data_IF_912060850862
#
_entry.id   IF_912060850862
#
_cell.length_a   1.000
_cell.length_b   1.000
_cell.length_c   1.000
_cell.angle_alpha   90.00
_cell.angle_beta   90.00
_cell.angle_gamma   90.00
#
_symmetry.space_group_name_H-M   'P 1'
#
loop_
_entity.id
_entity.type
_entity.pdbx_description
1 polymer ?
#
# COMPACT_ATOMS: atom_id res chain seq x y z
N UNK A 1 9.35 9.85 19.26
CA UNK A 1 10.13 8.50 19.49
C UNK A 1 8.45 8.14 20.27
N UNK A 2 7.55 7.16 19.12
CA UNK A 2 7.14 6.04 19.14
C UNK A 2 6.64 5.65 18.40
N UNK A 3 7.08 5.06 17.19
CA UNK A 3 7.14 4.03 16.29
C UNK A 3 7.12 2.87 16.26
N UNK A 4 7.11 2.17 17.42
CA UNK A 4 7.72 0.46 17.42
C UNK A 4 5.98 0.01 17.60
N UNK A 5 5.26 0.16 18.76
CA UNK A 5 4.02 -0.36 18.73
C UNK A 5 3.11 -0.64 17.72
N UNK A 6 3.65 0.02 16.53
CA UNK A 6 2.21 0.26 15.44
C UNK A 6 2.80 -1.30 14.25
N UNK A 7 4.38 -1.28 14.41
CA UNK A 7 4.74 -2.30 13.29
C UNK A 7 4.46 -3.97 13.71
N UNK A 8 4.27 -3.93 14.99
CA UNK A 8 3.53 -5.20 15.54
C UNK A 8 2.22 -5.60 15.66
N UNK A 9 1.42 -4.80 15.47
CA UNK A 9 0.06 -4.85 15.15
C UNK A 9 -0.26 -5.43 13.81
N UNK A 10 0.17 -4.89 12.81
CA UNK A 10 -0.04 -5.55 11.73
C UNK A 10 0.58 -6.53 11.30
N UNK A 11 1.88 -6.57 11.44
CA UNK A 11 2.79 -7.87 11.07
C UNK A 11 1.91 -9.07 11.90
N UNK A 12 1.06 -9.02 13.04
CA UNK A 12 -0.14 -10.05 13.47
C UNK A 12 -0.33 -10.06 12.52
N UNK A 13 -1.56 -9.44 12.23
CA UNK A 13 -2.71 -8.94 11.29
C UNK A 13 -2.33 -9.89 10.22
N UNK A 14 -1.67 -9.45 9.27
CA UNK A 14 -1.17 -10.29 7.85
C UNK A 14 -0.90 -11.61 8.45
N UNK A 15 0.16 -12.02 9.35
CA UNK A 15 0.64 -13.36 9.37
C UNK A 15 -0.92 -14.38 10.09
N UNK A 16 -2.22 -13.89 10.98
CA UNK A 16 -3.10 -14.44 10.70
C UNK A 16 -3.96 -14.60 10.25
N UNK A 17 -4.46 -13.54 9.24
CA UNK A 17 -4.83 -14.11 8.00
C UNK A 17 -4.34 -15.17 7.23
N UNK A 18 -2.68 -15.14 6.97
CA UNK A 18 -2.24 -16.14 6.34
C UNK A 18 -2.64 -17.55 6.76
N UNK A 19 -2.22 -17.63 8.58
CA UNK A 19 -2.37 -18.81 8.95
C UNK A 19 -3.72 -19.27 8.63
N UNK A 20 -4.75 -18.35 9.05
CA UNK A 20 -6.15 -19.26 9.42
C UNK A 20 -6.49 -19.61 7.96
N UNK A 21 -6.37 -18.49 7.42
CA UNK A 21 -7.43 -18.68 5.87
C UNK A 21 -6.30 -19.15 4.59
N UNK A 22 -5.34 -18.74 4.58
CA UNK A 22 -4.31 -18.53 3.15
C UNK A 22 -3.86 -20.23 2.47
N UNK A 23 -3.16 -20.85 3.50
CA UNK A 23 -2.15 -21.71 2.84
C UNK A 23 -2.96 -23.21 3.05
N UNK A 24 -3.19 -23.55 4.45
CA UNK A 24 -4.00 -24.93 4.79
C UNK A 24 -5.27 -25.36 4.24
N UNK A 25 -5.74 -24.38 4.06
CA UNK A 25 -6.99 -24.38 3.61
C UNK A 25 -6.86 -24.87 1.95
N UNK A 26 -5.87 -23.90 1.40
CA UNK A 26 -5.58 -23.83 0.06
C UNK A 26 -5.19 -25.40 -0.55
N UNK A 27 -4.32 -25.36 0.06
CA UNK A 27 -3.48 -27.26 -0.21
C UNK A 27 -4.81 -28.09 0.50
N UNK A 28 -5.62 -28.19 1.30
CA UNK A 28 -6.45 -28.98 1.56
C UNK A 28 -7.53 -28.42 0.51
N UNK A 29 -8.20 -27.77 -0.18
CA UNK A 29 -9.22 -27.79 -1.08
C UNK A 29 -8.29 -28.21 -2.48
N UNK A 30 -7.11 -27.94 -2.96
CA UNK A 30 -6.60 -28.34 -3.96
C UNK A 30 -6.55 -29.99 -4.15
N UNK A 31 -6.02 -30.32 -2.94
CA UNK A 31 -5.90 -31.94 -2.42
C UNK A 31 -7.31 -32.58 -2.94
N UNK A 32 -8.19 -32.05 -2.26
CA UNK A 32 -9.64 -32.64 -2.38
C UNK A 32 -9.95 -32.72 -3.67
N UNK A 33 -9.98 -32.40 -4.68
CA UNK A 33 -10.10 -31.72 -6.00
C UNK A 33 -9.44 -32.71 -6.57
N UNK A 34 -8.17 -32.63 -6.60
CA UNK A 34 -7.20 -33.80 -7.13
C UNK A 34 -7.97 -35.15 -7.05
N UNK A 35 -7.80 -35.42 -4.94
CA UNK A 35 -8.62 -36.97 -4.89
C UNK A 35 -9.88 -37.16 -5.49
N UNK A 36 -11.34 -35.96 -6.05
CA UNK A 36 -11.77 -36.72 -6.85
C UNK A 36 -11.58 -36.66 -7.91
N UNK A 37 -11.09 -35.95 -8.86
CA UNK A 37 -10.27 -36.80 -10.35
C UNK A 37 -9.56 -37.46 -10.50
N UNK A 38 -9.20 -38.39 -9.31
CA UNK A 38 -8.41 -39.13 -9.49
C UNK A 38 -9.48 -40.37 -9.48
N UNK A 39 -10.52 -40.40 -8.57
CA UNK A 39 -11.85 -41.44 -8.40
C UNK A 39 -12.59 -41.35 -9.69
N UNK A 40 -12.87 -40.45 -10.23
CA UNK A 40 -13.58 -39.97 -11.14
C UNK A 40 -12.66 -40.55 -12.56
N UNK A 41 -11.03 -40.46 -12.57
CA UNK A 41 -10.41 -41.42 -13.32
C UNK A 41 -11.06 -42.74 -13.55
N UNK A 42 -10.62 -43.40 -11.99
CA UNK A 42 -11.19 -44.63 -11.80
C UNK A 42 -12.50 -45.20 -12.09
N UNK A 43 -13.09 -44.26 -11.98
CA UNK A 43 -14.70 -44.68 -12.41
C UNK A 43 -14.76 -44.65 -13.94
N UNK A 44 -13.63 -44.12 -15.12
CA UNK A 44 -13.76 -44.30 -16.38
C UNK A 44 -13.75 -42.88 -17.12
N UNK A 45 -13.90 -41.77 -16.46
CA UNK A 45 -13.77 -40.58 -16.65
C UNK A 45 -12.99 -40.28 -17.77
N UNK A 46 -12.78 -39.52 -18.77
CA UNK A 46 -11.46 -39.00 -20.21
C UNK A 46 -10.43 -38.23 -18.85
N UNK A 47 -8.90 -38.50 -18.42
CA UNK A 47 -8.40 -37.57 -18.55
C UNK A 47 -8.21 -36.36 -18.54
N UNK A 48 -8.12 -36.63 -19.92
CA UNK A 48 -8.53 -34.84 -20.37
C UNK A 48 -9.12 -34.24 -20.00
N UNK A 49 -10.67 -34.59 -19.62
CA UNK A 49 -11.48 -33.73 -19.15
C UNK A 49 -10.86 -33.06 -17.29
N UNK A 50 -10.57 -34.10 -16.85
CA UNK A 50 -10.47 -34.03 -15.36
C UNK A 50 -9.01 -33.34 -15.22
N UNK A 51 -8.45 -33.15 -15.97
CA UNK A 51 -7.38 -32.57 -15.61
C UNK A 51 -7.56 -30.56 -16.43
N UNK A 52 -8.38 -30.78 -17.11
CA UNK A 52 -9.35 -29.58 -17.17
C UNK A 52 -10.07 -28.95 -16.47
N UNK A 53 -10.78 -29.83 -15.47
CA UNK A 53 -10.88 -29.51 -14.27
C UNK A 53 -10.57 -28.82 -13.24
N UNK A 54 -9.09 -29.37 -13.09
CA UNK A 54 -7.84 -28.98 -12.40
C UNK A 54 -7.09 -27.75 -12.84
N UNK A 55 -7.10 -27.63 -14.47
CA UNK A 55 -7.03 -26.52 -15.02
C UNK A 55 -7.70 -25.15 -14.28
N UNK A 56 -8.61 -25.60 -14.58
CA UNK A 56 -9.63 -24.55 -14.15
C UNK A 56 -9.78 -23.67 -12.80
N UNK A 57 -9.80 -25.10 -11.30
CA UNK A 57 -9.63 -24.91 -10.53
C UNK A 57 -8.46 -24.12 -9.77
N UNK A 58 -7.34 -24.73 -10.38
CA UNK A 58 -6.20 -23.21 -10.25
C UNK A 58 -6.58 -22.07 -10.90
N UNK A 59 -6.55 -21.57 -11.80
CA UNK A 59 -7.09 -20.52 -11.92
C UNK A 59 -7.86 -19.66 -11.47
N UNK A 60 -8.99 -20.13 -11.12
CA UNK A 60 -10.01 -19.91 -10.24
C UNK A 60 -9.60 -19.44 -8.63
N UNK A 61 -9.29 -20.42 -8.15
CA UNK A 61 -8.40 -20.32 -6.75
C UNK A 61 -7.28 -19.20 -6.74
N UNK A 62 -6.18 -19.11 -7.95
CA UNK A 62 -5.28 -18.31 -7.71
C UNK A 62 -5.76 -16.65 -7.89
N UNK A 63 -7.07 -16.58 -8.86
CA UNK A 63 -7.19 -15.71 -8.84
C UNK A 63 -7.97 -14.76 -7.66
N UNK A 64 -8.79 -15.76 -7.07
CA UNK A 64 -10.03 -15.50 -5.59
C UNK A 64 -8.51 -15.23 -4.84
N UNK A 65 -7.51 -15.79 -4.75
CA UNK A 65 -6.46 -15.06 -4.07
C UNK A 65 -5.93 -13.76 -3.95
N UNK A 66 -5.56 -13.91 -5.52
CA UNK A 66 -4.98 -12.15 -5.74
C UNK A 66 -6.15 -11.10 -5.12
N UNK A 67 -7.45 -11.01 -5.45
CA UNK A 67 -8.52 -10.50 -5.37
C UNK A 67 -8.16 -10.41 -3.69
N UNK A 68 -8.36 -11.32 -2.88
CA UNK A 68 -8.36 -11.15 -1.29
C UNK A 68 -7.12 -10.53 -0.92
N UNK A 69 -5.89 -10.72 -1.09
CA UNK A 69 -4.50 -10.27 -0.79
C UNK A 69 -5.13 -8.85 -0.89
N UNK A 70 -5.35 -8.02 -2.19
CA UNK A 70 -5.30 -6.89 -2.78
C UNK A 70 -6.49 -6.26 -2.09
N UNK A 71 -7.62 -6.64 -1.74
CA UNK A 71 -8.48 -6.00 -0.60
C UNK A 71 -7.96 -6.00 0.63
N UNK A 72 -7.16 -7.00 1.20
CA UNK A 72 -6.43 -6.80 2.17
C UNK A 72 -5.57 -6.12 2.44
N UNK A 73 -4.63 -5.78 1.70
CA UNK A 73 -3.71 -4.96 1.12
C UNK A 73 -4.45 -3.53 1.05
N UNK A 74 -5.39 -2.88 0.16
CA UNK A 74 -6.07 -2.15 0.06
C UNK A 74 -6.65 -1.28 1.66
N UNK A 75 -7.22 -2.02 2.10
CA UNK A 75 -7.34 -1.63 3.30
C UNK A 75 -6.45 -1.27 4.49
N UNK A 76 -4.96 -1.65 4.77
CA UNK A 76 -4.86 -1.58 5.39
C UNK A 76 -3.68 0.12 4.87
N UNK A 77 -3.37 -0.04 3.71
CA UNK A 77 -2.97 1.48 3.14
C UNK A 77 -3.74 2.27 3.40
N UNK A 78 -5.04 2.02 3.20
CA UNK A 78 -6.54 2.94 3.60
C UNK A 78 -6.33 3.47 5.34
N UNK A 79 -6.12 2.71 6.13
CA UNK A 79 -6.00 2.66 7.43
C UNK A 79 -4.80 3.70 7.72
N UNK A 80 -3.46 2.95 7.05
CA UNK A 80 -2.03 4.57 7.31
C UNK A 80 -2.12 5.13 7.03
N UNK A 81 -2.56 5.68 5.68
CA UNK A 81 -3.51 6.87 4.91
C UNK A 81 -4.43 7.40 5.80
N UNK A 82 -5.34 7.19 6.46
CA UNK A 82 -6.42 7.81 7.49
C UNK A 82 -5.40 8.48 8.90
N UNK A 83 -4.54 7.87 9.20
CA UNK A 83 -3.73 7.85 10.17
C UNK A 83 -2.47 9.33 9.95
N UNK A 84 -1.97 9.39 8.88
CA UNK A 84 -1.22 10.36 8.27
C UNK A 84 -1.81 11.21 7.85
N UNK A 85 -2.78 11.04 7.27
CA UNK A 85 -4.02 12.30 6.92
C UNK A 85 -4.15 13.20 7.74
N UNK A 86 -4.74 12.32 9.17
CA UNK A 86 -5.46 13.43 10.55
C UNK A 86 -3.86 13.92 11.12
N UNK A 87 -2.96 13.28 11.05
CA UNK A 87 -1.77 14.20 11.73
C UNK A 87 -1.53 15.74 10.39
N UNK A 88 -1.07 15.01 9.24
CA UNK A 88 -0.88 16.37 8.60
C UNK A 88 -2.11 17.57 8.84
N UNK A 89 -3.29 17.48 9.08
CA UNK A 89 -4.29 18.18 9.56
C UNK A 89 -4.20 19.03 10.08
N UNK A 90 -3.74 18.13 11.64
CA UNK A 90 -3.89 18.24 13.07
C UNK A 90 -2.53 19.35 12.94
N UNK A 91 -1.49 19.19 12.21
CA UNK A 91 -0.06 20.13 12.11
C UNK A 91 -0.58 21.16 11.67
N UNK A 92 -1.07 21.26 10.52
CA UNK A 92 -1.84 22.01 9.58
C UNK A 92 -2.64 23.40 10.47
N UNK A 93 -3.75 22.48 11.40
CA UNK A 93 -4.47 23.24 12.02
C UNK A 93 -3.66 24.08 13.41
N UNK A 94 -2.21 23.88 13.84
CA UNK A 94 -1.67 24.41 14.80
C UNK A 94 -0.88 25.49 14.94
N UNK A 95 0.00 25.17 13.06
CA UNK A 95 0.19 26.27 12.62
C UNK A 95 -0.26 27.30 11.96
N UNK A 96 -1.45 26.88 11.57
CA UNK A 96 -2.17 28.18 11.02
C UNK A 96 -2.76 28.84 12.35
N UNK A 97 -2.83 28.43 13.20
CA UNK A 97 -3.39 29.59 14.31
C UNK A 97 -2.18 30.21 14.89
N UNK A 98 -0.97 29.54 15.24
CA UNK A 98 0.35 30.44 15.36
C UNK A 98 0.51 31.72 14.02
N UNK A 99 0.53 31.37 13.08
CA UNK A 99 0.65 32.21 11.77
C UNK A 99 -0.43 33.32 12.06
N UNK A 100 -1.17 32.95 12.20
CA UNK A 100 -2.39 34.02 12.24
C UNK A 100 -2.64 34.81 13.63
N UNK A 101 -1.60 34.23 14.82
CA UNK A 101 -1.34 35.25 16.04
C UNK A 101 -0.43 36.14 15.27
N UNK A 102 0.55 35.90 14.83
CA UNK A 102 1.88 36.82 14.10
C UNK A 102 1.42 38.03 13.51
N UNK A 103 0.38 37.34 12.21
CA UNK A 103 -0.07 38.28 11.47
C UNK A 103 -0.90 39.03 12.16
N UNK A 104 -1.79 38.58 13.27
CA UNK A 104 -2.52 39.72 13.74
C UNK A 104 -2.11 40.72 14.92
N UNK A 105 -0.76 40.90 15.27
CA UNK A 105 0.14 41.22 15.86
C UNK A 105 0.67 42.46 15.12
N UNK A 106 1.74 42.01 13.99
CA UNK A 106 1.69 42.86 12.96
C UNK A 106 0.62 43.72 12.24
N UNK A 107 -0.54 43.17 11.81
CA UNK A 107 -1.78 43.90 11.71
C UNK A 107 -1.48 45.28 13.14
N UNK A 108 -1.77 44.77 14.41
CA UNK A 108 -1.82 45.95 15.32
C UNK A 108 -0.84 46.80 15.40
N UNK A 109 0.75 46.75 15.37
CA UNK A 109 1.82 47.52 15.28
C UNK A 109 1.32 47.87 14.01
N UNK A 110 1.43 47.97 12.77
CA UNK A 110 1.35 48.64 11.84
C UNK A 110 0.17 49.98 11.72
N UNK A 111 -0.52 49.14 12.51
CA UNK A 111 -1.96 50.20 12.84
C UNK A 111 -1.77 50.89 14.28
N UNK A 112 -1.16 50.98 14.74
CA UNK A 112 -0.70 51.92 16.20
C UNK A 112 0.41 52.53 15.91
N UNK A 113 0.79 52.74 14.96
CA UNK A 113 2.48 52.97 14.10
C UNK A 113 1.86 54.54 13.03
N UNK A 114 1.63 55.55 13.69
CA UNK A 114 0.60 56.50 12.49
C UNK A 114 2.45 56.80 11.40
N UNK A 115 3.68 56.43 11.85
CA UNK A 115 4.58 56.62 10.83
C UNK A 115 5.01 55.73 9.96
N UNK A 116 4.91 54.50 10.55
CA UNK A 116 5.16 53.77 9.34
C UNK A 116 4.82 53.41 7.86
N UNK A 117 6.12 53.85 7.22
CA UNK A 117 6.13 54.02 6.46
C UNK A 117 5.69 53.60 4.85
N UNK A 118 4.82 54.02 3.78
CA UNK A 118 3.55 53.20 2.77
C UNK A 118 4.21 52.46 2.31
N UNK A 119 5.77 52.34 2.00
CA UNK A 119 6.72 51.37 1.83
C UNK A 119 6.74 50.00 2.26
N UNK A 120 6.87 50.41 3.59
CA UNK A 120 6.90 48.90 4.22
C UNK A 120 5.42 48.41 4.28
N UNK A 121 4.13 49.29 4.46
CA UNK A 121 2.94 48.50 4.56
C UNK A 121 2.51 47.99 3.28
N UNK A 122 3.08 48.30 1.93
CA UNK A 122 3.22 47.81 0.65
C UNK A 122 3.91 46.50 0.49
N UNK A 123 5.12 46.39 1.38
CA UNK A 123 5.81 45.46 1.17
C UNK A 123 5.55 44.45 1.94
N UNK A 124 4.78 44.69 2.71
CA UNK A 124 3.73 43.52 3.85
C UNK A 124 2.72 43.35 2.94
N UNK A 125 1.81 43.77 2.69
CA UNK A 125 0.69 42.97 2.00
C UNK A 125 1.32 42.63 0.54
N UNK A 126 2.07 42.63 -0.30
CA UNK A 126 2.82 41.74 -1.17
C UNK A 126 2.81 40.32 -0.46
N UNK A 127 4.14 40.57 0.25
CA UNK A 127 4.41 39.15 1.24
C UNK A 127 3.52 38.95 2.01
N UNK A 128 2.84 38.83 2.38
CA UNK A 128 1.30 38.52 2.98
C UNK A 128 0.61 37.67 2.02
N UNK A 129 0.22 38.08 0.69
CA UNK A 129 -0.21 37.39 0.04
C UNK A 129 0.57 36.31 -0.93
N UNK A 130 1.46 36.78 -0.96
CA UNK A 130 2.81 35.77 -1.40
C UNK A 130 2.61 34.29 -0.60
N UNK A 131 2.76 34.57 0.62
CA UNK A 131 2.87 33.45 1.80
C UNK A 131 1.46 32.37 1.87
N UNK A 132 0.08 33.33 1.58
CA UNK A 132 -1.19 32.98 1.69
C UNK A 132 -1.22 32.16 0.58
N UNK A 133 -0.30 32.66 -0.55
CA UNK A 133 -0.43 31.24 -1.97
C UNK A 133 0.62 30.18 -1.85
N UNK A 134 1.18 30.20 -0.99
CA UNK A 134 2.10 29.22 -0.86
C UNK A 134 1.64 28.28 0.20
N UNK A 135 0.79 28.85 1.57
CA UNK A 135 0.36 27.77 2.35
C UNK A 135 -1.06 27.06 1.72
N UNK A 136 -1.55 27.79 0.51
CA UNK A 136 -2.35 26.87 0.14
C UNK A 136 -2.05 26.28 -1.15
N UNK A 137 -1.12 26.75 -1.59
CA UNK A 137 -0.34 25.66 -2.22
C UNK A 137 -0.11 23.97 -1.87
N UNK A 138 0.68 24.61 -0.64
CA UNK A 138 1.00 23.43 -0.18
C UNK A 138 0.48 22.64 0.53
N UNK A 139 -1.26 22.73 1.15
CA UNK A 139 -2.61 22.22 1.59
C UNK A 139 -3.37 21.57 0.54
N UNK A 140 -3.13 21.88 -0.89
CA UNK A 140 -3.41 20.99 -1.68
C UNK A 140 -2.65 20.03 -2.53
N UNK A 141 -1.71 20.13 -2.72
CA UNK A 141 -0.08 19.56 -2.68
C UNK A 141 -0.26 18.22 -1.59
N UNK A 142 -0.18 18.31 -0.22
CA UNK A 142 -0.27 17.65 1.10
C UNK A 142 -1.50 16.33 0.71
N UNK A 143 -2.78 16.95 0.32
CA UNK A 143 -3.98 16.84 0.23
C UNK A 143 -4.21 15.22 -1.16
N UNK A 144 -3.05 15.19 -2.00
CA UNK A 144 -2.99 14.63 -3.55
C UNK A 144 -2.88 13.05 -2.64
N UNK A 145 -3.86 12.38 -3.19
CA UNK A 145 -3.61 10.62 -2.27
C UNK A 145 -3.23 10.23 -3.42
N UNK A 146 -2.09 9.28 -2.44
CA UNK A 146 -1.32 8.12 -2.70
C UNK A 146 -2.09 7.64 -4.07
N UNK A 147 -1.35 7.19 -5.15
CA UNK A 147 -1.44 5.02 -5.37
C UNK A 147 -1.28 4.59 -5.11
N UNK A 148 -1.94 3.50 -4.49
CA UNK A 148 -2.29 2.50 -3.93
C UNK A 148 -1.10 1.43 -4.91
N UNK A 149 -0.43 0.70 -4.83
CA UNK A 149 -0.46 -0.19 -5.73
C UNK A 149 -1.19 -1.65 -5.68
N UNK A 150 -0.85 -2.71 -6.68
CA UNK A 150 -1.40 -3.56 -6.48
C UNK A 150 -0.55 -4.59 -5.56
N UNK A 151 -0.72 -5.12 -4.71
CA UNK A 151 0.65 -6.21 -3.95
C UNK A 151 0.82 -7.36 -4.53
N UNK A 152 -0.49 -8.04 -5.55
CA UNK A 152 -0.21 -9.09 -6.42
C UNK A 152 -0.50 -8.65 -7.87
N UNK A 153 0.59 -8.43 -8.74
CA UNK A 153 0.28 -8.19 -9.96
C UNK A 153 -0.31 -9.30 -11.06
N UNK A 154 -1.16 -9.28 -11.88
CA UNK A 154 -1.79 -10.04 -12.96
C UNK A 154 -0.72 -11.24 -13.13
N UNK A 155 0.58 -10.10 -13.27
CA UNK A 155 2.06 -11.19 -14.24
C UNK A 155 2.72 -11.84 -13.49
N UNK A 156 2.35 -11.86 -11.95
CA UNK A 156 2.73 -12.42 -11.19
C UNK A 156 2.20 -13.54 -10.73
N UNK A 157 0.65 -13.49 -11.21
CA UNK A 157 -0.21 -14.80 -11.19
C UNK A 157 -0.23 -15.33 -12.52
N UNK A 158 0.05 -14.89 -13.36
CA UNK A 158 -0.09 -15.49 -14.68
C UNK A 158 0.91 -16.57 -15.15
N UNK A 159 2.74 -15.75 -14.22
CA UNK A 159 3.95 -16.76 -14.07
C UNK A 159 3.51 -17.93 -13.33
N UNK A 160 2.73 -17.54 -11.90
CA UNK A 160 2.90 -19.10 -11.27
C UNK A 160 1.87 -19.98 -12.24
N UNK A 161 0.63 -19.51 -12.67
CA UNK A 161 -0.27 -20.47 -13.42
C UNK A 161 0.28 -20.70 -14.66
N UNK A 162 1.49 -20.24 -15.07
CA UNK A 162 1.80 -20.91 -16.79
C UNK A 162 2.65 -22.19 -16.15
N UNK A 163 3.63 -21.99 -15.36
CA UNK A 163 4.00 -22.61 -14.77
C UNK A 163 3.50 -24.20 -14.63
N UNK A 164 2.12 -23.78 -13.51
CA UNK A 164 1.21 -24.98 -13.35
C UNK A 164 0.54 -25.84 -14.34
N UNK A 165 0.49 -24.87 -15.55
CA UNK A 165 -0.49 -25.39 -16.94
C UNK A 165 0.55 -26.43 -17.66
N UNK A 166 1.83 -26.22 -17.53
CA UNK A 166 2.76 -26.00 -18.18
C UNK A 166 3.10 -27.98 -17.61
N UNK A 167 3.31 -28.15 -16.42
CA UNK A 167 3.08 -29.42 -15.74
C UNK A 167 2.27 -30.50 -15.57
N UNK A 168 0.74 -29.90 -15.46
CA UNK A 168 -0.58 -30.31 -15.77
C UNK A 168 -0.45 -31.06 -17.78
N UNK A 169 -0.20 -30.58 -18.30
CA UNK A 169 -0.22 -30.65 -20.06
C UNK A 169 1.38 -31.76 -19.92
N UNK A 170 2.57 -32.15 -19.22
CA UNK A 170 3.43 -32.52 -19.06
C UNK A 170 2.79 -34.30 -18.53
N UNK A 171 1.94 -34.15 -17.90
CA UNK A 171 1.66 -35.31 -16.68
C UNK A 171 0.29 -35.76 -18.18
N UNK A 172 -0.21 -34.98 -19.12
CA UNK A 172 -1.43 -35.63 -19.72
C UNK A 172 -0.08 -36.37 -21.11
N UNK A 173 0.23 -35.59 -21.19
CA UNK A 173 1.49 -36.43 -22.64
C UNK A 173 1.95 -37.43 -21.69
N UNK A 174 2.66 -37.84 -20.69
CA UNK A 174 3.36 -38.68 -20.28
C UNK A 174 2.33 -40.04 -19.90
N UNK A 175 1.50 -39.96 -19.10
CA UNK A 175 -0.21 -40.25 -19.67
C UNK A 175 -0.66 -40.66 -20.68
N UNK A 176 -0.42 -40.54 -21.58
CA UNK A 176 -1.11 -41.01 -23.29
C UNK A 176 0.12 -41.56 -23.36
N UNK A 177 1.10 -41.50 -23.41
CA UNK A 177 2.36 -42.76 -24.01
C UNK A 177 2.31 -43.63 -23.16
N UNK A 178 1.84 -44.24 -22.05
CA UNK A 178 2.03 -45.49 -20.96
C UNK A 178 0.65 -46.07 -20.71
N UNK A 179 0.01 -46.08 -21.65
CA UNK A 179 -1.37 -46.96 -21.72
C UNK A 179 -1.61 -48.10 -21.05
N UNK A 180 -0.74 -48.62 -20.47
CA UNK A 180 -0.73 -49.90 -19.65
C UNK A 180 -0.56 -50.21 -18.38
N UNK A 181 -0.01 -49.34 -17.78
CA UNK A 181 0.08 -48.91 -16.03
C UNK A 181 -0.51 -47.24 -15.69
N UNK A 182 -1.38 -47.06 -16.42
CA UNK A 182 -2.17 -45.77 -16.09
C UNK A 182 -2.44 -45.68 -14.47
N UNK A 183 -3.28 -46.63 -14.00
CA UNK A 183 -3.71 -46.08 -12.58
C UNK A 183 -2.86 -45.26 -11.69
N UNK A 184 -1.51 -46.32 -11.18
CA UNK A 184 -0.55 -46.13 -10.30
C UNK A 184 0.32 -44.77 -11.27
N UNK A 185 0.61 -44.47 -11.98
CA UNK A 185 1.46 -43.25 -12.68
C UNK A 185 0.62 -42.15 -13.04
N UNK A 186 -1.17 -42.24 -13.13
CA UNK A 186 -1.86 -40.82 -12.67
C UNK A 186 -1.84 -40.79 -11.30
N UNK A 187 -1.78 -41.30 -10.19
CA UNK A 187 -1.76 -41.25 -8.95
C UNK A 187 -0.60 -40.48 -8.08
N UNK A 188 -0.08 -41.13 -8.78
CA UNK A 188 1.77 -40.56 -8.51
C UNK A 188 2.02 -39.13 -8.98
N UNK A 189 1.69 -39.14 -10.79
CA UNK A 189 1.94 -37.68 -11.08
C UNK A 189 0.67 -36.85 -10.69
N UNK A 190 -0.27 -36.55 -10.43
CA UNK A 190 -1.10 -35.36 -9.75
C UNK A 190 -0.67 -35.31 -8.32
N UNK A 191 -0.10 -36.41 -7.62
CA UNK A 191 0.19 -36.33 -6.24
C UNK A 191 1.46 -35.45 -6.08
N UNK A 192 2.37 -35.02 -7.26
CA UNK A 192 3.40 -34.37 -7.73
C UNK A 192 3.00 -32.86 -8.15
N UNK A 193 2.36 -32.74 -9.03
CA UNK A 193 1.01 -31.46 -9.04
C UNK A 193 0.66 -30.82 -8.10
N UNK A 194 0.38 -31.40 -6.58
CA UNK A 194 -0.12 -31.18 -5.30
C UNK A 194 1.09 -30.38 -5.04
N UNK A 195 2.26 -31.30 -5.07
CA UNK A 195 3.13 -30.61 -4.31
C UNK A 195 3.89 -29.28 -5.04
N UNK A 196 3.88 -29.25 -6.37
CA UNK A 196 4.27 -28.04 -7.29
C UNK A 196 3.47 -26.90 -7.42
N UNK A 197 1.73 -26.70 -7.09
CA UNK A 197 1.06 -26.13 -6.34
C UNK A 197 1.37 -25.33 -5.41
N UNK A 198 1.70 -26.66 -4.20
CA UNK A 198 2.15 -26.30 -2.50
C UNK A 198 3.32 -24.94 -2.93
N UNK A 199 4.16 -25.57 -3.89
CA UNK A 199 5.17 -24.78 -3.49
C UNK A 199 5.39 -23.44 -4.26
N UNK A 200 4.94 -23.69 -5.69
CA UNK A 200 4.37 -22.37 -6.22
C UNK A 200 3.91 -21.00 -5.49
N UNK A 201 2.67 -21.80 -4.47
CA UNK A 201 2.17 -20.62 -3.73
C UNK A 201 2.67 -20.71 -2.61
N UNK A 202 3.27 -21.17 -2.10
CA UNK A 202 4.76 -20.87 -0.64
C UNK A 202 5.73 -19.75 -1.13
N UNK A 203 6.10 -19.59 -3.01
CA UNK A 203 6.86 -18.95 -3.10
C UNK A 203 6.04 -17.59 -3.46
N UNK A 204 5.23 -17.48 -4.57
CA UNK A 204 4.47 -16.28 -4.34
C UNK A 204 4.19 -16.12 -2.98
N UNK A 205 3.84 -16.93 -1.71
CA UNK A 205 3.54 -16.07 -0.71
C UNK A 205 4.49 -15.33 0.07
N UNK A 206 5.53 -15.66 -0.01
CA UNK A 206 6.77 -15.36 0.30
C UNK A 206 7.68 -13.97 -0.30
N UNK A 207 7.32 -14.35 -1.47
CA UNK A 207 7.74 -12.87 -2.18
C UNK A 207 6.54 -11.55 -1.97
N UNK A 208 5.34 -11.89 -1.60
CA UNK A 208 4.76 -10.77 -1.15
C UNK A 208 4.75 -10.25 0.27
N UNK A 209 5.22 -11.32 0.91
CA UNK A 209 5.38 -10.78 2.35
C UNK A 209 6.63 -9.79 2.36
N UNK A 210 7.44 -9.78 1.51
CA UNK A 210 8.74 -8.74 1.41
C UNK A 210 8.02 -7.75 1.23
N UNK A 211 7.50 -7.42 -0.17
CA UNK A 211 7.03 -6.84 -0.70
C UNK A 211 5.96 -5.61 -0.06
N UNK A 212 5.14 -6.10 0.91
CA UNK A 212 4.27 -5.93 1.68
C UNK A 212 4.92 -4.82 2.62
N UNK A 213 5.90 -5.40 3.12
CA UNK A 213 6.71 -4.57 4.34
C UNK A 213 7.13 -3.58 3.32
N UNK A 214 7.51 -3.36 2.24
CA UNK A 214 8.67 -2.32 2.03
C UNK A 214 7.11 -1.34 1.33
N UNK A 215 6.42 -1.56 0.66
CA UNK A 215 5.36 -0.77 0.25
C UNK A 215 4.97 -0.27 1.23
N UNK A 216 4.67 -0.62 2.63
CA UNK A 216 3.95 0.08 3.62
C UNK A 216 4.97 1.21 4.51
N UNK A 217 6.31 0.60 4.37
CA UNK A 217 7.17 1.24 4.98
C UNK A 217 7.60 2.92 3.60
N UNK A 218 7.05 2.58 2.68
CA UNK A 218 7.46 3.53 1.11
C UNK A 218 6.39 4.33 1.55
N UNK A 219 4.92 4.12 1.95
CA UNK A 219 3.81 5.15 1.79
C UNK A 219 3.98 5.51 3.61
N UNK A 220 4.61 5.28 4.45
CA UNK A 220 4.95 5.88 5.50
C UNK A 220 5.72 6.64 5.43
N UNK A 221 6.66 6.13 4.11
CA UNK A 221 8.10 7.80 4.18
C UNK A 221 7.68 8.79 3.29
N UNK A 222 6.85 8.42 2.47
CA UNK A 222 6.25 9.52 1.61
C UNK A 222 5.06 10.31 2.18
N UNK A 223 4.38 10.16 3.64
CA UNK A 223 3.66 11.11 4.08
C UNK A 223 4.57 11.86 5.51
N UNK A 224 5.62 11.18 6.07
CA UNK A 224 6.64 11.35 6.58
C UNK A 224 7.34 12.81 5.81
N UNK A 225 7.76 12.58 4.98
CA UNK A 225 8.23 13.96 3.84
C UNK A 225 7.24 14.50 3.42
N UNK A 226 6.12 15.06 3.29
CA UNK A 226 5.02 15.45 3.38
C UNK A 226 4.84 15.98 4.76
N UNK A 227 4.64 15.48 5.84
CA UNK A 227 4.93 16.39 7.20
C UNK A 227 5.97 17.23 7.59
N UNK A 228 7.05 16.59 7.45
CA UNK A 228 8.39 17.72 7.04
C UNK A 228 8.31 18.73 6.37
N UNK A 229 8.14 18.41 5.36
CA UNK A 229 7.55 19.65 4.09
C UNK A 229 6.63 20.94 4.38
N UNK A 230 5.84 20.92 4.90
CA UNK A 230 4.55 21.06 5.75
C UNK A 230 5.03 22.37 6.65
N UNK A 231 5.77 21.82 8.01
CA UNK A 231 6.46 22.24 8.97
C UNK A 231 8.04 22.83 8.33
N UNK A 232 8.43 22.55 7.28
CA UNK A 232 9.49 23.82 6.79
C UNK A 232 8.82 24.46 6.21
N UNK A 233 7.38 24.65 5.71
CA UNK A 233 6.95 26.00 4.74
C UNK A 233 6.19 26.76 5.82
N UNK A 234 5.99 26.38 6.78
CA UNK A 234 5.33 27.37 8.23
C UNK A 234 6.31 27.85 8.99
N UNK A 235 7.44 27.04 9.28
CA UNK A 235 8.32 27.62 9.83
C UNK A 235 9.41 28.58 9.27
N UNK A 236 9.47 28.48 8.06
CA UNK A 236 9.48 29.80 7.23
C UNK A 236 9.00 31.15 7.06
N UNK A 237 7.93 31.19 7.16
CA UNK A 237 6.33 32.15 6.78
C UNK A 237 6.75 32.63 8.34
N UNK A 238 6.73 32.07 9.71
CA UNK A 238 7.00 32.62 11.23
C UNK A 238 8.45 33.06 11.02
N UNK A 239 9.18 32.90 10.21
CA UNK A 239 10.99 33.68 10.73
C UNK A 239 10.28 34.81 9.72
N UNK A 240 9.84 35.04 9.02
CA UNK A 240 9.58 36.37 8.34
C UNK A 240 8.91 37.08 8.82
N UNK A 241 7.75 36.97 9.00
CA UNK A 241 6.36 37.51 10.03
C UNK A 241 7.41 38.08 11.22
N UNK A 242 7.87 37.02 11.93
CA UNK A 242 9.19 37.55 13.14
C UNK A 242 10.21 38.78 12.93
N UNK A 243 10.68 38.50 11.50
CA UNK A 243 11.23 39.53 11.29
C UNK A 243 10.95 40.83 10.72
N UNK A 244 9.86 41.08 10.13
CA UNK A 244 9.13 42.18 9.92
C UNK A 244 8.53 42.70 11.45
N UNK A 245 8.10 41.89 12.45
CA UNK A 245 7.56 41.99 13.58
C UNK A 245 8.72 43.19 14.54
N UNK A 246 9.81 42.61 14.48
CA UNK A 246 11.16 43.04 14.99
C UNK A 246 11.63 44.63 14.32
N UNK A 247 11.77 44.63 12.74
CA UNK A 247 11.81 45.66 11.73
C UNK A 247 10.54 46.82 12.54
N UNK A 248 9.68 46.33 12.21
CA UNK A 248 8.54 47.64 12.93
C UNK A 248 8.59 47.70 14.40
N UNK A 249 8.76 47.20 15.20
CA UNK A 249 9.48 47.78 16.55
C UNK A 249 10.66 48.42 16.68
N UNK A 250 11.80 47.93 16.12
CA UNK A 250 13.50 48.89 15.93
C UNK A 250 12.89 50.23 15.11
N UNK A 251 12.15 50.26 14.62
CA UNK A 251 11.85 51.61 13.32
C UNK A 251 11.02 52.59 14.19
N UNK A 252 10.58 52.15 15.49
CA UNK A 252 9.75 52.92 16.16
C UNK A 252 10.43 53.25 17.33
N UNK A 253 11.41 52.98 17.58
CA UNK A 253 12.54 53.03 19.06
C UNK A 253 13.32 53.92 18.84
N UNK A 254 13.63 54.76 17.09
CA UNK A 254 14.55 55.52 16.84
C UNK A 254 13.44 56.82 16.48
#
# INVERSE_FOLDING_TARGET
MNNSNYNNNNRNSFTNLYKENGQYRRESEFKKEIDKVVQKINQGSKLKNEIAVLEKFCEDEVEIFREKVNEIFKKWVSEVQIIHESKIKDIISAEDEEVKTLQEKLDQLLNSLPNVQEKVRKNYEHQRKEFEEKIKKCKEESTITLQIPEMVSKEQVDGVLANLLEELNEIKEKVKKDSNKVDKHIESALKQIQFIYTVNIKVLISSMKNEFHIDLEDIASQYNEKEIQIREDYEAEKTVLTKMIDEVISNNEE
#
